data_IF_132064546653
#
_entry.id   IF_132064546653
#
_cell.length_a   1.000
_cell.length_b   1.000
_cell.length_c   1.000
_cell.angle_alpha   90.00
_cell.angle_beta   90.00
_cell.angle_gamma   90.00
#
_symmetry.space_group_name_H-M   'P 1'
#
loop_
_entity.id
_entity.type
_entity.pdbx_description
1 polymer ?
#
# COMPACT_ATOMS: atom_id res chain seq x y z
N UNK A 1 5.09 4.94 45.49
CA UNK A 1 5.96 6.01 45.09
C UNK A 1 7.45 5.93 44.27
N UNK A 2 7.25 6.13 43.43
CA UNK A 2 8.24 5.94 42.05
C UNK A 2 9.64 6.90 42.91
N UNK A 3 10.49 6.55 43.20
CA UNK A 3 11.54 6.80 43.20
C UNK A 3 12.49 7.82 42.16
N UNK A 4 11.74 9.10 41.86
CA UNK A 4 12.84 9.85 41.26
C UNK A 4 13.63 9.70 41.35
N UNK A 5 15.29 8.98 40.65
CA UNK A 5 16.67 9.45 40.93
C UNK A 5 16.90 10.13 40.00
N UNK A 6 17.38 11.66 40.37
CA UNK A 6 17.57 12.70 40.31
C UNK A 6 18.90 12.06 39.04
N UNK A 7 18.54 11.70 37.77
CA UNK A 7 19.38 11.43 36.90
C UNK A 7 20.72 12.81 36.67
N UNK A 8 21.34 13.04 37.11
CA UNK A 8 22.71 13.66 36.68
C UNK A 8 22.67 13.55 35.21
N UNK A 9 22.99 14.41 34.26
CA UNK A 9 22.83 14.09 32.63
C UNK A 9 24.18 14.45 32.51
N UNK A 10 25.31 14.86 33.57
CA UNK A 10 26.89 14.84 33.26
C UNK A 10 27.11 12.97 33.22
N UNK A 11 26.81 12.61 34.22
CA UNK A 11 26.95 10.74 34.59
C UNK A 11 26.11 9.62 33.60
N UNK A 12 25.06 10.26 33.05
CA UNK A 12 24.33 9.26 32.45
C UNK A 12 24.59 8.99 30.84
N UNK A 13 25.30 7.52 30.52
CA UNK A 13 26.01 7.45 29.36
C UNK A 13 24.84 7.69 28.14
N UNK A 14 23.52 7.15 27.92
CA UNK A 14 22.78 7.49 27.36
C UNK A 14 22.65 8.95 27.09
N UNK A 15 22.36 10.38 27.74
CA UNK A 15 21.98 11.29 27.80
C UNK A 15 24.10 11.91 27.12
N UNK A 16 25.09 11.52 27.30
CA UNK A 16 26.06 11.67 27.03
C UNK A 16 26.55 11.03 25.36
N UNK A 17 25.85 10.19 25.01
CA UNK A 17 25.98 9.39 23.53
C UNK A 17 24.95 10.65 22.97
N UNK A 18 23.87 10.66 23.47
CA UNK A 18 22.84 11.66 22.53
C UNK A 18 23.37 12.68 22.48
N UNK A 19 23.95 13.70 23.32
CA UNK A 19 24.91 14.89 23.52
C UNK A 19 26.11 14.76 22.55
N UNK A 20 26.99 13.46 22.13
CA UNK A 20 27.58 13.44 21.28
C UNK A 20 26.92 13.43 19.80
N UNK A 21 25.47 12.77 19.71
CA UNK A 21 24.76 13.12 17.92
C UNK A 21 24.34 14.17 18.50
N UNK A 22 23.99 15.07 19.42
CA UNK A 22 23.45 16.54 19.18
C UNK A 22 24.57 17.38 18.05
N UNK A 23 25.86 17.21 19.13
CA UNK A 23 26.95 17.75 18.55
C UNK A 23 27.70 17.46 17.19
N UNK A 24 27.63 16.65 16.52
CA UNK A 24 28.15 16.06 15.56
C UNK A 24 27.39 16.72 14.37
N UNK A 25 25.63 17.52 14.42
CA UNK A 25 25.60 17.93 13.91
C UNK A 25 25.52 19.26 13.87
N UNK A 26 25.58 20.36 14.96
CA UNK A 26 25.61 21.24 15.48
C UNK A 26 26.79 21.53 15.38
N UNK A 27 27.85 21.29 15.56
CA UNK A 27 28.87 21.96 15.35
C UNK A 27 29.73 22.38 13.99
N UNK A 28 28.41 21.65 12.93
CA UNK A 28 28.33 22.35 11.40
C UNK A 28 27.52 23.75 10.97
N UNK A 29 26.75 24.34 12.52
CA UNK A 29 26.12 25.77 12.80
C UNK A 29 27.10 26.49 13.57
N UNK A 30 27.43 27.54 13.02
CA UNK A 30 27.83 28.51 13.55
C UNK A 30 27.44 28.88 15.01
N UNK A 31 26.10 28.65 15.60
CA UNK A 31 25.69 28.89 16.81
C UNK A 31 25.57 27.49 17.46
N UNK A 32 26.43 26.92 17.13
CA UNK A 32 26.26 25.67 17.86
C UNK A 32 25.29 24.75 18.30
N UNK A 33 23.74 24.90 17.76
CA UNK A 33 22.56 24.85 17.68
C UNK A 33 22.32 23.76 16.43
N UNK A 34 21.33 23.24 16.62
CA UNK A 34 20.52 22.41 15.16
C UNK A 34 19.85 23.40 14.74
N UNK A 35 19.62 23.17 13.11
CA UNK A 35 18.37 23.39 12.29
C UNK A 35 17.03 22.71 12.54
N UNK A 36 15.91 23.13 12.46
CA UNK A 36 14.41 22.42 12.47
C UNK A 36 14.85 21.12 11.66
N UNK A 37 15.57 21.32 10.69
CA UNK A 37 15.60 19.54 9.50
C UNK A 37 16.33 18.97 10.24
N UNK A 38 17.57 19.28 10.84
CA UNK A 38 18.22 18.70 11.68
C UNK A 38 17.55 18.18 12.64
N UNK A 39 17.09 18.67 13.49
CA UNK A 39 16.22 18.06 14.75
C UNK A 39 15.08 17.09 14.40
N UNK A 40 14.97 17.39 13.75
CA UNK A 40 13.29 16.43 12.62
C UNK A 40 13.82 14.86 12.27
N UNK A 41 15.22 15.29 11.50
CA UNK A 41 15.91 14.42 11.62
C UNK A 41 16.50 12.86 12.52
N UNK A 42 17.09 13.85 13.66
CA UNK A 42 17.57 13.20 14.81
C UNK A 42 16.59 12.39 15.80
N UNK A 43 15.51 13.24 15.57
CA UNK A 43 13.45 12.33 16.13
C UNK A 43 13.09 11.28 15.17
N UNK A 44 13.27 11.72 14.02
CA UNK A 44 12.64 10.49 12.77
C UNK A 44 13.78 9.08 13.08
N UNK A 45 14.90 9.28 13.05
CA UNK A 45 16.27 8.49 12.98
C UNK A 45 15.87 7.69 14.51
N UNK A 46 15.52 8.21 16.08
CA UNK A 46 15.58 7.55 17.14
C UNK A 46 13.94 7.00 17.29
N UNK A 47 13.08 7.28 16.57
CA UNK A 47 11.92 6.30 16.40
C UNK A 47 11.96 5.46 15.48
N UNK A 48 12.89 5.14 14.20
CA UNK A 48 13.06 4.40 12.83
C UNK A 48 13.81 3.38 14.16
N UNK A 49 15.17 3.85 15.20
CA UNK A 49 15.48 3.01 15.69
C UNK A 49 14.43 1.98 16.66
N UNK A 50 13.44 2.38 17.30
CA UNK A 50 12.48 1.27 17.70
C UNK A 50 11.57 0.93 16.83
N UNK A 51 12.18 0.72 15.67
CA UNK A 51 10.74 0.14 14.79
C UNK A 51 9.73 0.47 14.75
N UNK A 52 9.39 1.76 15.49
CA UNK A 52 8.22 2.65 15.30
C UNK A 52 7.98 3.48 13.62
N UNK A 53 7.00 3.21 12.85
CA UNK A 53 6.43 3.73 11.81
C UNK A 53 6.79 5.10 12.30
N UNK A 54 7.16 6.09 11.44
CA UNK A 54 7.30 7.13 11.64
C UNK A 54 5.91 7.67 10.58
N UNK A 55 4.57 7.17 11.32
CA UNK A 55 2.79 7.61 10.88
C UNK A 55 2.95 8.78 11.37
N UNK A 56 2.74 9.99 11.06
CA UNK A 56 1.70 11.26 11.68
C UNK A 56 2.28 12.10 12.74
N UNK A 57 3.29 12.02 12.88
CA UNK A 57 4.07 13.00 14.57
C UNK A 57 4.96 13.76 13.72
N UNK A 58 4.43 14.92 12.95
CA UNK A 58 4.92 16.46 12.96
C UNK A 58 5.50 16.77 13.84
N UNK A 59 7.09 17.15 14.33
CA UNK A 59 7.80 17.82 14.90
C UNK A 59 7.41 19.30 14.99
N UNK A 60 6.83 20.08 15.61
CA UNK A 60 6.75 21.64 15.32
C UNK A 60 8.09 22.41 16.05
N UNK A 61 9.16 23.09 15.91
CA UNK A 61 9.81 23.91 15.79
C UNK A 61 9.26 25.84 16.15
N UNK A 62 8.73 26.01 16.88
CA UNK A 62 8.96 27.58 17.18
C UNK A 62 9.97 27.90 16.95
N UNK A 63 11.58 27.38 17.19
CA UNK A 63 12.62 28.28 16.94
C UNK A 63 12.98 27.72 15.63
N UNK A 64 13.98 28.58 15.37
CA UNK A 64 14.78 28.21 13.73
C UNK A 64 16.18 27.68 13.87
N UNK A 65 16.87 27.48 15.57
CA UNK A 65 17.41 26.96 16.27
C UNK A 65 17.41 26.09 17.42
N UNK A 66 17.65 24.95 17.10
CA UNK A 66 16.98 23.94 18.92
C UNK A 66 18.40 23.37 19.25
N UNK A 67 18.30 24.15 20.35
CA UNK A 67 19.67 23.62 21.41
C UNK A 67 18.88 22.28 22.02
N UNK A 68 20.21 21.79 22.83
CA UNK A 68 20.10 20.24 23.34
C UNK A 68 18.84 19.93 24.24
N UNK A 69 18.37 21.06 24.96
CA UNK A 69 17.49 21.25 26.03
C UNK A 69 15.94 21.14 25.42
N UNK A 70 15.30 21.69 24.46
CA UNK A 70 14.76 21.42 23.71
C UNK A 70 14.35 20.24 22.86
N UNK A 71 15.57 19.73 22.30
CA UNK A 71 15.70 18.67 21.54
C UNK A 71 15.18 17.71 22.88
N UNK A 72 15.79 17.81 23.83
CA UNK A 72 15.74 16.77 25.16
C UNK A 72 14.10 16.70 25.37
N UNK A 73 13.61 17.90 25.42
CA UNK A 73 12.33 17.48 25.51
C UNK A 73 11.05 16.71 24.70
N UNK A 74 11.37 17.00 23.37
CA UNK A 74 11.13 16.82 22.39
C UNK A 74 11.19 14.83 22.46
N UNK A 75 12.61 14.66 23.09
CA UNK A 75 12.98 12.82 23.13
C UNK A 75 11.92 12.20 24.33
N UNK A 76 11.53 13.37 25.87
CA UNK A 76 11.12 12.59 26.76
C UNK A 76 9.53 12.90 26.15
N UNK A 77 8.99 13.65 25.56
CA UNK A 77 7.42 13.20 24.90
C UNK A 77 7.83 11.95 23.97
N UNK A 78 8.26 11.98 23.75
CA UNK A 78 8.63 10.43 22.67
C UNK A 78 8.84 8.77 22.80
N UNK A 79 9.45 9.40 24.27
CA UNK A 79 10.16 8.39 25.08
C UNK A 79 9.41 8.38 26.41
N UNK A 80 8.44 7.80 26.84
CA UNK A 80 8.05 7.96 28.25
C UNK A 80 8.54 7.12 29.07
N UNK A 81 9.43 5.67 28.34
CA UNK A 81 10.17 4.48 29.37
C UNK A 81 11.72 4.81 28.73
N UNK A 82 12.25 5.24 30.10
CA UNK A 82 13.82 4.82 29.97
C UNK A 82 14.72 3.72 28.80
N UNK A 83 14.14 2.47 28.81
CA UNK A 83 14.58 1.52 28.51
C UNK A 83 14.37 1.51 26.84
N UNK A 84 13.44 1.83 26.48
CA UNK A 84 13.36 2.18 25.27
C UNK A 84 14.27 2.91 24.70
N UNK A 85 14.25 4.38 25.18
CA UNK A 85 15.09 5.60 24.75
C UNK A 85 17.34 4.83 24.74
N UNK A 86 17.37 4.35 25.61
CA UNK A 86 19.14 4.02 25.71
C UNK A 86 18.86 2.83 24.28
N UNK A 87 18.25 1.96 24.01
CA UNK A 87 18.42 1.23 22.87
C UNK A 87 18.45 2.21 21.80
N UNK A 88 17.25 3.04 21.51
CA UNK A 88 17.28 3.95 20.53
C UNK A 88 18.77 4.63 20.08
N UNK A 89 19.11 5.52 21.32
CA UNK A 89 20.43 6.13 21.54
C UNK A 89 21.57 5.58 20.98
N UNK A 90 21.41 4.26 21.17
CA UNK A 90 22.31 3.26 21.41
C UNK A 90 22.52 2.78 19.86
N UNK A 91 21.41 2.83 18.68
CA UNK A 91 21.70 2.68 17.91
C UNK A 91 21.77 3.45 17.11
N UNK A 92 21.27 4.61 17.05
CA UNK A 92 21.70 6.04 16.89
C UNK A 92 22.82 6.47 16.88
N UNK A 93 23.43 6.35 17.68
CA UNK A 93 24.85 6.65 17.95
C UNK A 93 25.74 5.68 17.15
N UNK A 94 25.60 4.65 17.12
CA UNK A 94 25.93 3.40 16.13
C UNK A 94 25.93 3.63 14.82
N UNK A 95 24.66 4.48 14.40
CA UNK A 95 24.67 4.50 13.56
C UNK A 95 24.98 6.30 12.71
N UNK A 96 25.11 6.92 13.11
CA UNK A 96 25.56 8.43 13.11
C UNK A 96 26.88 8.65 13.37
N UNK A 97 27.58 7.94 14.03
CA UNK A 97 29.19 8.25 15.04
C UNK A 97 29.67 7.14 14.61
N UNK A 98 29.24 5.59 14.70
CA UNK A 98 30.18 4.64 15.01
C UNK A 98 30.13 4.50 13.14
N UNK A 99 29.40 4.54 12.22
CA UNK A 99 29.05 4.65 11.10
C UNK A 99 28.59 2.82 10.75
N UNK A 100 27.88 2.33 11.78
CA UNK A 100 27.62 0.90 11.72
C UNK A 100 25.95 1.17 11.05
N UNK A 101 25.68 0.53 10.08
CA UNK A 101 24.32 0.69 9.02
C UNK A 101 23.47 -0.40 10.08
N UNK A 102 23.72 -1.60 10.17
CA UNK A 102 23.05 -2.70 10.81
C UNK A 102 23.60 -3.67 11.83
N UNK A 103 23.37 -4.13 12.46
CA UNK A 103 23.56 -5.64 13.74
C UNK A 103 22.56 -6.28 13.75
N UNK A 104 22.59 -7.65 13.63
CA UNK A 104 21.71 -8.38 13.61
C UNK A 104 22.17 -9.83 13.62
N UNK A 105 21.17 -10.74 13.39
CA UNK A 105 21.42 -12.10 13.50
C UNK A 105 20.96 -13.08 12.55
N UNK A 106 21.44 -13.60 11.65
CA UNK A 106 21.69 -13.99 10.04
C UNK A 106 21.76 -15.17 9.87
N UNK A 107 20.97 -16.68 9.42
CA UNK A 107 21.57 -17.20 8.35
C UNK A 107 22.61 -17.14 6.97
N UNK A 108 23.54 -17.29 6.46
CA UNK A 108 24.45 -17.45 5.63
C UNK A 108 24.40 -18.91 5.42
N UNK A 109 25.07 -18.69 4.02
CA UNK A 109 25.87 -19.65 2.96
C UNK A 109 26.38 -19.17 1.98
N UNK A 110 27.89 -19.55 1.54
CA UNK A 110 28.88 -19.06 0.90
C UNK A 110 28.31 -19.83 -0.48
N UNK A 111 27.88 -19.54 -1.87
CA UNK A 111 28.05 -20.12 -2.37
C UNK A 111 29.36 -20.10 -3.54
N UNK A 112 29.92 -21.16 -3.82
CA UNK A 112 31.18 -21.80 -4.06
C UNK A 112 31.26 -21.73 -5.46
N UNK A 113 32.14 -21.19 -6.07
CA UNK A 113 32.25 -20.83 -7.70
C UNK A 113 32.65 -22.36 -8.11
N UNK A 114 32.24 -22.05 -9.49
CA UNK A 114 31.89 -23.48 -10.84
C UNK A 114 33.31 -24.47 -10.98
N UNK A 115 33.58 -25.29 -10.08
CA UNK A 115 34.20 -26.39 -10.09
C UNK A 115 33.05 -27.47 -9.71
N UNK A 116 32.34 -27.55 -10.74
CA UNK A 116 31.51 -28.78 -10.29
C UNK A 116 31.86 -30.08 -10.74
N UNK A 117 32.23 -30.95 -9.50
CA UNK A 117 32.25 -32.25 -9.26
C UNK A 117 31.63 -32.64 -7.49
N UNK A 118 31.95 -32.07 -7.04
CA UNK A 118 31.11 -32.16 -5.57
C UNK A 118 30.64 -31.22 -4.92
N UNK A 119 29.41 -30.41 -5.41
CA UNK A 119 28.75 -29.29 -5.03
C UNK A 119 28.20 -30.50 -3.46
N UNK A 120 29.22 -29.75 -2.41
CA UNK A 120 29.36 -30.43 -0.96
C UNK A 120 28.13 -28.88 -0.88
N UNK A 121 27.02 -29.36 -0.64
CA UNK A 121 25.89 -28.45 -0.33
C UNK A 121 26.50 -27.87 1.09
N UNK A 122 26.94 -25.87 0.96
CA UNK A 122 26.97 -25.88 2.30
C UNK A 122 25.77 -25.30 2.82
N UNK A 123 25.68 -25.82 4.39
CA UNK A 123 24.13 -26.19 5.32
C UNK A 123 24.71 -24.70 5.77
N UNK A 124 22.97 -24.39 5.76
CA UNK A 124 22.68 -23.00 6.38
C UNK A 124 24.05 -22.52 7.86
N UNK A 125 24.54 -21.14 7.94
CA UNK A 125 25.43 -21.42 9.06
C UNK A 125 24.75 -20.25 10.08
N UNK A 126 24.40 -20.42 10.87
CA UNK A 126 24.39 -18.97 11.83
C UNK A 126 25.49 -17.96 12.23
N UNK A 127 25.33 -16.00 11.58
CA UNK A 127 26.17 -15.50 12.34
C UNK A 127 25.44 -14.38 12.97
N UNK A 128 26.40 -13.67 13.80
CA UNK A 128 26.02 -11.88 13.98
C UNK A 128 26.62 -11.28 12.90
N UNK A 129 25.78 -10.49 12.03
CA UNK A 129 26.09 -9.45 11.32
C UNK A 129 26.07 -8.16 11.45
N UNK A 130 27.70 -7.75 10.67
CA UNK A 130 27.57 -6.46 11.06
C UNK A 130 27.74 -5.63 9.59
N UNK A 131 26.91 -4.40 9.28
CA UNK A 131 26.97 -4.31 8.12
C UNK A 131 27.58 -2.51 8.01
N UNK A 132 28.49 -2.24 7.29
CA UNK A 132 28.66 -0.62 7.42
C UNK A 132 29.44 -0.67 6.04
N UNK A 133 29.60 1.18 5.73
CA UNK A 133 29.86 0.69 4.51
C UNK A 133 30.85 0.48 3.71
N UNK A 134 30.68 -0.42 2.50
CA UNK A 134 31.18 -1.27 1.68
C UNK A 134 31.62 -2.24 2.10
N UNK A 135 31.20 -2.69 3.57
CA UNK A 135 32.09 -3.93 4.18
C UNK A 135 30.89 -4.73 5.45
N UNK A 136 30.63 -6.52 4.76
CA UNK A 136 30.07 -6.91 6.05
C UNK A 136 31.13 -7.75 6.89
N UNK A 137 30.39 -7.37 7.59
CA UNK A 137 31.21 -8.43 8.94
C UNK A 137 30.56 -9.80 9.35
N UNK A 138 30.71 -10.79 9.13
CA UNK A 138 30.42 -12.01 9.81
C UNK A 138 30.85 -12.96 10.59
N UNK A 139 30.35 -13.00 12.02
CA UNK A 139 30.31 -13.16 13.43
C UNK A 139 29.99 -14.73 13.42
N UNK A 140 30.68 -15.70 12.87
CA UNK A 140 29.72 -17.02 13.38
C UNK A 140 29.72 -17.92 14.85
N UNK A 141 28.13 -17.83 14.82
CA UNK A 141 27.88 -18.47 16.53
C UNK A 141 29.25 -19.82 16.79
N UNK A 142 28.96 -20.55 15.82
CA UNK A 142 29.85 -21.72 16.27
C UNK A 142 31.47 -21.47 16.61
N UNK A 143 31.61 -20.16 15.70
CA UNK A 143 33.08 -19.42 15.74
C UNK A 143 33.35 -18.18 16.24
N UNK A 144 33.20 -17.60 17.59
CA UNK A 144 32.76 -16.12 17.53
C UNK A 144 34.23 -15.55 17.47
N UNK A 145 34.88 -15.79 17.87
CA UNK A 145 36.38 -15.26 17.46
C UNK A 145 37.09 -15.46 15.79
N UNK A 146 36.35 -16.21 15.05
CA UNK A 146 36.49 -15.71 13.63
C UNK A 146 35.92 -15.09 13.03
N UNK A 147 36.10 -13.96 12.62
CA UNK A 147 35.85 -12.68 11.76
C UNK A 147 35.86 -13.14 9.97
N UNK A 148 34.50 -12.91 9.52
CA UNK A 148 34.59 -13.25 8.28
C UNK A 148 33.74 -11.81 7.32
N UNK A 149 35.32 -11.06 6.82
CA UNK A 149 35.13 -9.75 6.34
C UNK A 149 34.50 -10.03 4.72
N UNK A 150 33.21 -9.55 4.05
CA UNK A 150 33.04 -9.63 2.88
C UNK A 150 33.11 -8.06 2.57
N UNK A 151 34.08 -8.10 1.17
CA UNK A 151 34.05 -6.63 0.86
C UNK A 151 32.50 -6.10 -0.04
N UNK A 152 32.20 -5.07 -0.18
CA UNK A 152 30.84 -4.52 -1.35
C UNK A 152 31.62 -3.69 -2.15
N UNK A 153 31.90 -4.47 -3.48
CA UNK A 153 32.34 -3.02 -4.49
C UNK A 153 31.63 -2.55 -5.11
N UNK A 154 31.96 -2.21 -6.48
CA UNK A 154 30.75 -1.18 -7.22
C UNK A 154 30.00 -2.16 -7.89
N UNK A 155 30.24 -3.37 -8.32
CA UNK A 155 29.36 -4.28 -8.49
C UNK A 155 28.43 -5.43 -7.83
N UNK A 156 28.73 -5.02 -6.82
CA UNK A 156 28.29 -5.81 -5.45
C UNK A 156 26.31 -5.38 -6.03
N UNK A 157 25.38 -6.18 -5.33
CA UNK A 157 24.07 -6.40 -6.01
C UNK A 157 23.19 -6.71 -4.19
N UNK A 158 22.35 -6.47 -4.03
CA UNK A 158 21.43 -6.91 -3.26
C UNK A 158 20.30 -7.27 -3.56
N UNK A 159 19.84 -8.82 -3.44
CA UNK A 159 18.42 -9.57 -4.34
C UNK A 159 17.32 -10.05 -3.71
N UNK A 160 16.64 -9.60 -3.45
CA UNK A 160 15.29 -10.44 -2.61
C UNK A 160 15.63 -11.39 -3.36
N UNK A 161 15.55 -12.91 -2.94
CA UNK A 161 15.26 -14.15 -3.23
C UNK A 161 13.67 -14.45 -2.83
N UNK A 162 13.15 -15.49 -3.39
CA UNK A 162 12.04 -16.29 -2.92
C UNK A 162 11.79 -16.92 -1.17
N UNK A 163 10.93 -17.11 -0.89
CA UNK A 163 10.78 -17.98 0.43
C UNK A 163 11.23 -19.25 0.49
N UNK A 164 12.24 -19.62 0.78
CA UNK A 164 12.55 -21.04 1.21
C UNK A 164 12.61 -22.04 2.14
N UNK A 165 11.87 -22.99 2.12
CA UNK A 165 11.91 -23.97 3.74
C UNK A 165 11.24 -23.17 4.95
N UNK A 166 10.52 -22.16 4.80
CA UNK A 166 9.93 -21.19 5.69
C UNK A 166 10.93 -19.89 5.95
N UNK A 167 12.00 -19.68 5.13
CA UNK A 167 13.18 -18.58 5.41
C UNK A 167 12.97 -17.72 4.10
N UNK A 168 12.85 -16.69 4.36
CA UNK A 168 12.80 -15.05 3.40
C UNK A 168 14.62 -15.20 3.20
N UNK A 169 14.66 -15.13 1.90
CA UNK A 169 15.88 -15.33 1.18
C UNK A 169 16.77 -13.75 0.39
N UNK A 170 17.63 -13.76 0.33
CA UNK A 170 18.61 -12.38 -0.16
C UNK A 170 20.14 -12.74 -0.17
N UNK A 171 19.85 -12.39 -1.45
CA UNK A 171 21.15 -13.27 -2.47
C UNK A 171 21.80 -11.32 -2.60
N UNK A 172 23.06 -11.81 -1.88
CA UNK A 172 24.82 -10.62 -2.42
C UNK A 172 25.47 -10.92 -2.96
N UNK A 173 25.81 -10.38 -3.92
CA UNK A 173 26.94 -10.61 -4.56
C UNK A 173 27.43 -9.41 -4.55
N UNK A 174 29.02 -9.50 -4.81
CA UNK A 174 30.30 -8.90 -5.04
C UNK A 174 30.92 -9.29 -6.22
N UNK A 175 32.13 -8.74 -6.75
CA UNK A 175 32.79 -9.66 -7.83
C UNK A 175 33.61 -10.29 -7.80
N UNK A 176 34.01 -10.37 -6.39
CA UNK A 176 34.67 -11.71 -5.92
C UNK A 176 34.20 -13.37 -5.40
N UNK A 177 33.08 -12.75 -4.32
CA UNK A 177 32.13 -13.36 -3.78
C UNK A 177 30.91 -13.44 -3.88
N UNK A 178 30.31 -14.56 -3.55
CA UNK A 178 28.73 -14.67 -3.48
C UNK A 178 28.30 -15.22 -2.21
N UNK A 179 27.13 -14.45 -1.76
CA UNK A 179 26.16 -14.88 -0.30
C UNK A 179 25.15 -15.13 -0.60
N UNK A 180 24.21 -16.10 0.21
CA UNK A 180 23.23 -15.54 0.47
C UNK A 180 22.90 -15.58 1.68
N UNK A 181 22.01 -15.15 2.34
CA UNK A 181 21.49 -14.28 3.71
C UNK A 181 19.86 -15.20 3.94
N UNK A 182 19.51 -15.21 4.78
CA UNK A 182 17.93 -15.65 5.20
C UNK A 182 17.58 -15.21 6.38
N UNK A 183 16.94 -14.78 6.66
CA UNK A 183 15.75 -14.14 7.80
C UNK A 183 14.76 -15.14 7.79
N UNK A 184 14.22 -15.39 8.91
CA UNK A 184 12.73 -15.97 9.55
C UNK A 184 11.56 -15.21 9.56
N UNK A 185 11.60 -14.05 9.23
CA UNK A 185 10.75 -13.06 9.07
C UNK A 185 11.28 -11.78 8.02
N UNK A 186 10.31 -11.68 7.17
CA UNK A 186 9.84 -10.53 5.80
C UNK A 186 10.29 -9.18 5.77
N UNK A 187 9.60 -8.73 7.03
CA UNK A 187 10.53 -7.45 7.43
C UNK A 187 11.96 -7.28 7.67
N UNK A 188 12.54 -8.12 8.40
CA UNK A 188 13.65 -7.58 8.61
C UNK A 188 14.79 -8.56 7.43
N UNK A 189 14.23 -9.14 6.70
CA UNK A 189 15.10 -9.22 5.54
C UNK A 189 15.22 -8.41 4.56
N UNK A 190 13.83 -7.66 4.36
CA UNK A 190 13.56 -6.37 3.58
C UNK A 190 14.44 -5.19 4.48
N UNK A 191 14.77 -5.19 5.71
CA UNK A 191 15.03 -4.06 6.22
C UNK A 191 16.73 -4.32 6.03
N UNK A 192 17.31 -5.51 6.63
CA UNK A 192 18.72 -5.95 5.34
C UNK A 192 19.36 -5.20 4.22
N UNK A 193 17.76 -5.89 3.27
CA UNK A 193 17.92 -5.89 1.74
C UNK A 193 18.31 -4.17 1.81
N UNK A 194 17.59 -3.36 2.16
CA UNK A 194 17.59 -1.80 2.62
C UNK A 194 18.96 -1.44 3.26
N UNK A 195 19.40 -1.61 3.95
CA UNK A 195 20.74 -1.55 4.21
C UNK A 195 21.98 -2.01 3.62
N UNK A 196 22.00 -3.33 3.53
CA UNK A 196 23.01 -4.05 2.33
C UNK A 196 22.98 -2.58 0.79
N UNK A 197 22.17 -2.50 0.71
CA UNK A 197 22.35 -1.51 -0.54
C UNK A 197 22.77 -0.23 -0.24
N UNK A 198 22.38 0.24 1.12
CA UNK A 198 22.86 1.58 1.40
C UNK A 198 24.35 2.08 1.83
N UNK A 199 25.35 0.43 2.33
CA UNK A 199 26.41 0.11 2.14
C UNK A 199 26.98 -0.16 1.07
N UNK A 200 26.33 -0.84 -0.42
CA UNK A 200 26.59 -0.35 -1.65
C UNK A 200 26.42 0.72 -2.07
N UNK A 201 25.86 1.90 -1.88
CA UNK A 201 25.39 3.17 -2.50
C UNK A 201 26.87 3.93 -1.93
N UNK A 202 26.94 3.63 -0.98
CA UNK A 202 27.90 4.95 0.56
C UNK A 202 29.26 3.75 0.86
N UNK A 203 30.05 4.07 0.44
CA UNK A 203 31.05 2.57 0.44
C UNK A 203 32.30 2.90 1.51
N UNK A 204 32.23 4.35 1.71
CA UNK A 204 33.03 4.78 2.80
C UNK A 204 32.38 5.37 3.59
N UNK A 205 33.07 5.24 4.99
CA UNK A 205 32.57 6.20 5.92
C UNK A 205 31.94 7.85 6.00
N UNK A 206 32.99 8.52 4.89
CA UNK A 206 33.23 9.79 4.52
C UNK A 206 31.87 9.87 3.59
N UNK A 207 31.23 8.99 2.61
CA UNK A 207 30.32 9.22 1.75
C UNK A 207 28.67 8.84 2.43
N UNK A 208 28.92 7.74 3.55
CA UNK A 208 27.60 7.45 4.33
C UNK A 208 27.54 8.62 5.06
N UNK A 209 28.57 9.85 5.62
CA UNK A 209 28.54 10.72 6.87
C UNK A 209 27.81 12.01 5.69
N UNK A 210 28.61 12.26 4.95
CA UNK A 210 28.05 13.41 3.58
C UNK A 210 26.29 13.06 3.39
N UNK A 211 25.84 12.11 3.00
CA UNK A 211 24.73 11.56 2.51
C UNK A 211 23.97 11.69 3.85
N UNK A 212 24.29 11.36 5.19
CA UNK A 212 23.24 11.70 6.13
C UNK A 212 23.50 13.50 6.62
N UNK A 213 24.17 14.11 6.81
CA UNK A 213 24.07 15.49 6.63
C UNK A 213 23.08 15.84 5.61
N UNK A 214 23.53 15.23 3.85
CA UNK A 214 22.46 16.16 2.94
C UNK A 214 21.16 16.03 3.57
N UNK A 215 20.88 14.57 3.93
CA UNK A 215 19.31 14.04 4.35
C UNK A 215 18.61 15.13 5.59
N UNK A 216 19.52 15.56 6.38
CA UNK A 216 19.71 15.81 7.77
C UNK A 216 19.28 17.34 7.41
N UNK A 217 19.89 17.76 6.86
CA UNK A 217 19.80 19.33 5.71
C UNK A 217 18.56 19.34 4.80
N UNK A 218 17.91 18.43 4.36
CA UNK A 218 17.18 17.69 3.28
C UNK A 218 15.79 18.68 3.77
N UNK A 219 15.39 19.11 4.61
CA UNK A 219 14.37 19.55 5.66
C UNK A 219 13.28 18.76 4.96
N UNK A 220 12.57 17.35 5.61
CA UNK A 220 11.96 16.65 5.10
C UNK A 220 10.10 17.36 5.29
N UNK A 221 10.14 18.15 6.45
CA UNK A 221 9.35 18.65 6.69
C UNK A 221 8.79 19.64 5.89
N UNK A 222 9.49 20.30 4.77
CA UNK A 222 8.58 21.17 3.71
C UNK A 222 8.00 20.33 2.24
N UNK A 223 8.93 19.51 1.99
CA UNK A 223 8.09 18.64 0.89
C UNK A 223 7.65 18.27 0.94
N UNK A 224 6.80 17.38 2.38
CA UNK A 224 5.91 16.82 2.99
C UNK A 224 4.89 17.36 3.16
N UNK A 225 4.87 18.90 3.74
CA UNK A 225 3.68 19.78 3.49
C UNK A 225 3.22 20.51 2.16
N UNK A 226 3.71 20.63 1.34
CA UNK A 226 3.66 20.49 -0.13
C UNK A 226 2.81 19.50 -1.05
N UNK A 227 3.22 18.33 -0.57
CA UNK A 227 2.74 17.02 -0.65
C UNK A 227 1.40 16.68 0.05
N UNK A 228 1.28 17.02 1.13
CA UNK A 228 -0.16 17.08 1.96
C UNK A 228 -0.94 18.44 1.42
N UNK A 229 -0.77 19.49 1.17
CA UNK A 229 -1.51 20.11 0.62
C UNK A 229 -2.25 20.31 -0.48
N UNK A 230 -1.34 19.26 -0.95
CA UNK A 230 -1.72 18.80 -2.67
C UNK A 230 -2.69 17.56 -2.42
N UNK A 231 -2.43 17.14 -1.93
CA UNK A 231 -3.50 15.83 -1.44
C UNK A 231 -5.00 16.70 -0.46
N UNK A 232 -4.49 17.51 -0.45
CA UNK A 232 -5.98 17.67 0.63
C UNK A 232 -6.28 18.43 -0.70
N UNK A 233 -5.87 19.86 -1.28
CA UNK A 233 -6.40 20.30 -2.46
C UNK A 233 -6.89 19.37 -3.09
N UNK A 234 -6.32 18.29 -3.73
CA UNK A 234 -7.10 17.13 -4.45
C UNK A 234 -8.30 16.06 -4.09
N UNK A 235 -8.34 15.91 -2.67
CA UNK A 235 -9.10 15.72 -1.62
C UNK A 235 -10.61 16.61 -1.55
N UNK A 236 -10.74 17.67 -1.64
CA UNK A 236 -11.45 19.18 -1.62
C UNK A 236 -12.15 18.93 -2.90
N UNK A 237 -10.96 18.83 -3.82
CA UNK A 237 -11.62 18.98 -5.41
C UNK A 237 -12.40 17.66 -5.78
N UNK A 238 -12.05 16.53 -5.24
CA UNK A 238 -13.20 15.05 -4.98
C UNK A 238 -14.09 15.73 -4.37
N UNK A 239 -14.45 15.84 -3.30
CA UNK A 239 -15.64 16.11 -2.35
C UNK A 239 -16.41 16.97 -2.93
N UNK A 240 -16.04 18.16 -3.54
CA UNK A 240 -16.84 19.45 -4.35
C UNK A 240 -17.46 18.52 -5.66
N UNK A 241 -16.62 17.70 -6.53
CA UNK A 241 -17.27 17.11 -7.68
C UNK A 241 -18.20 16.41 -7.08
N UNK A 242 -18.52 15.36 -5.88
CA UNK A 242 -19.03 14.12 -5.45
C UNK A 242 -20.14 15.36 -5.43
N UNK A 243 -20.44 16.50 -4.62
CA UNK A 243 -21.47 17.24 -3.87
C UNK A 243 -22.06 17.57 -4.97
N UNK A 244 -21.68 17.90 -6.09
CA UNK A 244 -22.38 18.51 -7.68
C UNK A 244 -23.46 17.31 -7.87
N UNK A 245 -22.28 16.28 -8.34
CA UNK A 245 -23.25 14.79 -8.73
C UNK A 245 -24.13 14.78 -8.23
N UNK A 246 -24.33 14.92 -6.51
CA UNK A 246 -25.63 14.63 -5.28
C UNK A 246 -26.26 15.86 -5.65
N UNK A 247 -26.48 16.99 -6.13
CA UNK A 247 -27.27 18.37 -6.67
C UNK A 247 -27.59 18.04 -7.84
N UNK A 248 -27.11 17.17 -8.69
CA UNK A 248 -27.67 17.30 -9.93
C UNK A 248 -28.46 15.59 -9.42
N UNK A 249 -28.65 14.94 -9.19
CA UNK A 249 -29.29 13.98 -8.63
C UNK A 249 -30.79 14.43 -8.12
N UNK A 250 -30.53 15.39 -7.41
CA UNK A 250 -31.47 15.75 -6.25
C UNK A 250 -32.58 16.59 -7.33
N UNK A 251 -31.98 17.22 -8.28
CA UNK A 251 -32.52 18.15 -9.23
C UNK A 251 -33.42 17.28 -10.03
N UNK A 252 -32.59 16.34 -10.51
CA UNK A 252 -33.22 15.20 -11.74
C UNK A 252 -33.91 14.75 -11.08
N UNK A 253 -34.28 14.25 -10.10
CA UNK A 253 -35.25 13.44 -9.52
C UNK A 253 -36.62 14.55 -8.65
N UNK A 254 -36.38 15.50 -8.34
CA UNK A 254 -37.74 16.67 -8.63
C UNK A 254 -38.03 16.79 -9.64
N UNK A 255 -37.63 16.75 -10.63
CA UNK A 255 -38.14 16.90 -12.06
C UNK A 255 -38.68 15.50 -12.68
N UNK A 256 -38.57 14.75 -12.48
CA UNK A 256 -39.37 13.24 -12.23
C UNK A 256 -40.32 13.39 -11.48
N UNK A 257 -40.42 14.02 -10.07
CA UNK A 257 -41.74 14.37 -9.41
C UNK A 257 -42.54 15.04 -9.83
N UNK A 258 -42.13 16.47 -10.38
CA UNK A 258 -42.69 17.08 -11.04
C UNK A 258 -43.84 16.26 -12.51
N UNK A 259 -42.90 15.63 -13.44
CA UNK A 259 -43.77 14.96 -14.52
C UNK A 259 -44.64 13.75 -14.27
N UNK A 260 -44.15 13.15 -12.94
CA UNK A 260 -45.27 12.17 -12.59
C UNK A 260 -46.41 12.97 -11.88
N UNK A 261 -46.63 13.48 -11.36
CA UNK A 261 -47.62 14.61 -10.88
C UNK A 261 -48.48 15.31 -11.75
N UNK A 262 -47.66 15.85 -12.85
CA UNK A 262 -48.35 16.64 -14.23
C UNK A 262 -49.29 15.26 -14.80
N UNK A 263 -48.90 14.21 -15.22
CA UNK A 263 -48.91 13.06 -15.73
C UNK A 263 -50.27 12.28 -15.02
N UNK A 264 -50.56 12.26 -13.75
CA UNK A 264 -51.38 12.03 -13.16
C UNK A 264 -52.51 13.05 -12.79
N UNK A 265 -52.20 14.02 -13.13
CA UNK A 265 -53.70 15.14 -13.04
C UNK A 265 -54.01 14.94 -14.52
N UNK A 266 -53.12 15.17 -15.80
CA UNK A 266 -54.01 14.89 -16.93
C UNK A 266 -54.63 13.51 -17.09
N UNK A 267 -53.98 12.56 -16.81
CA UNK A 267 -54.98 10.84 -17.03
C UNK A 267 -56.07 11.26 -16.13
N UNK A 268 -56.26 11.82 -14.72
CA UNK A 268 -57.64 12.28 -13.85
C UNK A 268 -58.21 13.00 -14.81
N UNK A 269 -57.75 14.22 -15.72
CA UNK A 269 -58.73 15.19 -16.38
C UNK A 269 -59.22 14.53 -17.63
N UNK A 270 -58.56 14.13 -18.25
CA UNK A 270 -58.79 12.44 -19.30
C UNK A 270 -59.96 12.10 -18.75
N UNK A 271 -60.10 11.34 -17.92
CA UNK A 271 -61.33 10.74 -17.58
C UNK A 271 -62.16 11.05 -16.82
N UNK A 272 -62.08 12.09 -16.06
CA UNK A 272 -63.41 13.05 -15.88
C UNK A 272 -64.16 13.04 -17.25
N UNK A 273 -63.42 14.35 -18.37
CA UNK A 273 -63.93 14.64 -19.78
C UNK A 273 -64.66 13.36 -20.32
N UNK A 274 -63.89 11.73 -20.30
CA UNK A 274 -64.30 10.76 -21.02
C UNK A 274 -65.80 10.24 -19.92
N UNK A 275 -65.88 10.25 -18.52
CA UNK A 275 -67.17 9.81 -17.46
C UNK A 275 -68.39 11.06 -18.34
N UNK A 276 -68.20 12.28 -18.84
CA UNK A 276 -68.94 13.30 -18.88
C UNK A 276 -69.73 12.94 -20.33
N UNK A 277 -68.63 12.27 -21.10
CA UNK A 277 -68.99 11.92 -22.96
C UNK A 277 -69.66 10.99 -22.72
N UNK A 278 -69.29 9.67 -21.76
CA UNK A 278 -70.15 8.84 -21.67
C UNK A 278 -71.68 9.22 -21.12
N UNK A 279 -72.12 9.95 -20.18
CA UNK A 279 -72.74 10.80 -19.46
C UNK A 279 -73.74 11.22 -20.58
N UNK A 280 -73.24 12.01 -21.40
CA UNK A 280 -73.89 12.80 -22.59
C UNK A 280 -74.76 11.81 -23.97
N UNK A 281 -73.55 10.52 -23.81
CA UNK A 281 -73.79 9.40 -25.15
C UNK A 281 -74.87 8.45 -24.58
N UNK A 282 -75.35 8.46 -23.24
CA UNK A 282 -76.22 7.65 -22.42
C UNK A 282 -77.47 8.30 -22.57
N UNK A 283 -77.63 9.65 -22.02
CA UNK A 283 -78.78 10.87 -22.05
C UNK A 283 -79.54 10.43 -23.74
N UNK A 284 -78.96 10.95 -24.42
CA UNK A 284 -78.67 10.91 -26.18
C UNK A 284 -78.91 10.02 -26.37
N UNK A 285 -78.73 8.66 -26.26
CA UNK A 285 -79.07 7.20 -26.08
C UNK A 285 -80.37 7.19 -25.78
N UNK A 286 -80.98 7.73 -24.26
CA UNK A 286 -82.12 7.32 -23.84
C UNK A 286 -83.13 8.34 -24.50
N UNK A 287 -82.96 9.34 -24.74
CA UNK A 287 -83.94 10.79 -25.47
C UNK A 287 -84.13 9.62 -27.05
N UNK A 288 -83.10 8.97 -27.54
CA UNK A 288 -83.39 8.67 -28.89
C UNK A 288 -84.47 7.14 -29.16
N UNK A 289 -84.03 6.58 -28.15
CA UNK A 289 -85.03 5.44 -27.52
C UNK A 289 -86.29 5.88 -26.95
N UNK A 290 -86.96 7.16 -26.14
CA UNK A 290 -88.21 7.92 -25.62
C UNK A 290 -88.94 8.00 -27.04
N UNK A 291 -87.92 8.66 -28.14
CA UNK A 291 -88.59 9.39 -29.30
C UNK A 291 -88.85 8.45 -30.37
N UNK A 292 -88.48 7.28 -30.21
CA UNK A 292 -88.93 5.95 -30.88
C UNK A 292 -90.35 4.98 -30.23
N UNK A 293 -91.14 5.52 -31.01
CA UNK A 293 -92.79 4.31 -30.79
C UNK A 293 -92.18 3.17 -31.98
N UNK A 294 -92.38 2.39 -31.42
CA UNK A 294 -92.04 0.90 -32.63
C UNK A 294 -92.40 0.63 -33.71
N UNK A 295 -92.22 0.96 -34.45
CA UNK A 295 -92.26 0.23 -35.88
C UNK A 295 -90.78 0.46 -36.61
N UNK A 296 -90.66 -1.21 -37.15
CA UNK A 296 -89.44 -1.50 -37.81
C UNK A 296 -88.37 -2.11 -37.34
N UNK A 297 -88.50 -3.14 -37.17
CA UNK A 297 -87.44 -4.56 -37.54
C UNK A 297 -86.76 -4.43 -37.16
N UNK A 298 -86.10 -5.94 -36.55
CA UNK A 298 -84.63 -6.29 -35.76
C UNK A 298 -83.51 -5.99 -37.22
N UNK A 299 -82.55 -5.25 -36.67
CA UNK A 299 -81.35 -5.82 -37.68
C UNK A 299 -80.31 -6.13 -35.87
N UNK A 300 -79.95 -7.59 -36.14
CA UNK A 300 -79.33 -8.41 -35.44
C UNK A 300 -77.95 -7.55 -35.29
N UNK A 301 -77.41 -6.99 -34.94
CA UNK A 301 -75.65 -6.93 -34.99
C UNK A 301 -74.82 -7.55 -33.66
N UNK A 302 -74.31 -8.21 -34.34
CA UNK A 302 -73.12 -9.63 -33.37
C UNK A 302 -72.86 -8.59 -32.69
N UNK A 303 -72.43 -7.72 -31.47
CA UNK A 303 -71.48 -7.29 -30.93
C UNK A 303 -70.31 -8.63 -30.34
N UNK A 304 -69.26 -8.66 -31.21
CA UNK A 304 -68.27 -9.52 -30.79
C UNK A 304 -67.05 -8.78 -29.83
N UNK A 305 -67.12 -8.90 -28.56
CA UNK A 305 -65.99 -8.45 -27.83
C UNK A 305 -65.02 -9.14 -28.20
N UNK A 306 -64.15 -8.37 -28.68
CA UNK A 306 -62.72 -8.59 -28.65
C UNK A 306 -61.83 -7.44 -27.68
N UNK A 307 -61.61 -8.05 -26.71
CA UNK A 307 -60.63 -7.86 -25.92
C UNK A 307 -59.15 -8.62 -26.75
N UNK A 308 -58.69 -7.35 -27.84
CA UNK A 308 -57.24 -8.23 -27.53
C UNK A 308 -56.15 -7.22 -27.27
N UNK A 309 -54.92 -7.01 -27.34
CA UNK A 309 -53.66 -6.19 -26.56
C UNK A 309 -53.34 -5.96 -27.28
N UNK A 310 -53.33 -4.28 -27.50
CA UNK A 310 -52.39 -3.51 -28.37
C UNK A 310 -50.62 -3.54 -27.86
N UNK A 311 -50.31 -4.76 -28.03
CA UNK A 311 -48.32 -4.61 -28.56
C UNK A 311 -48.17 -3.96 -29.63
N UNK A 312 -48.10 -2.43 -29.62
CA UNK A 312 -47.00 -1.83 -30.55
C UNK A 312 -45.70 -2.01 -30.73
N UNK A 313 -45.12 -2.86 -31.03
CA UNK A 313 -43.59 -2.85 -31.08
C UNK A 313 -43.62 -1.96 -32.00
N UNK A 314 -42.77 -0.98 -31.74
CA UNK A 314 -41.71 -0.29 -32.22
C UNK A 314 -40.86 -0.84 -33.07
N UNK A 315 -40.60 -0.57 -34.81
CA UNK A 315 -39.50 -1.19 -35.43
C UNK A 315 -39.09 0.12 -35.43
N UNK A 316 -37.24 -0.03 -35.39
CA UNK A 316 -36.38 1.13 -35.37
C UNK A 316 -36.15 0.88 -37.15
N UNK A 317 -36.50 2.11 -38.11
CA UNK A 317 -35.83 2.03 -39.28
C UNK A 317 -34.84 3.63 -39.23
N UNK A 318 -33.54 2.61 -39.35
CA UNK A 318 -32.39 3.44 -39.82
C UNK A 318 -32.47 3.89 -40.90
N UNK A 319 -32.21 5.23 -41.16
CA UNK A 319 -32.10 6.04 -42.16
C UNK A 319 -30.41 6.74 -42.07
N UNK A 320 -29.58 6.07 -42.65
CA UNK A 320 -27.76 6.59 -42.64
C UNK A 320 -28.18 8.26 -43.63
N UNK A 321 -27.65 9.27 -43.87
CA UNK A 321 -26.81 9.95 -44.47
C UNK A 321 -25.87 11.27 -43.78
N UNK A 322 -24.73 10.98 -44.58
CA UNK A 322 -23.64 12.08 -44.34
C UNK A 322 -23.15 13.49 -44.00
N UNK A 323 -21.55 13.53 -43.41
CA UNK A 323 -20.94 14.74 -43.32
C UNK A 323 -20.77 15.47 -42.68
N UNK A 324 -19.43 15.76 -41.95
CA UNK A 324 -18.62 16.22 -42.50
C UNK A 324 -18.04 17.43 -41.28
N UNK A 325 -17.69 18.11 -40.84
CA UNK A 325 -16.20 18.32 -40.49
C UNK A 325 -15.64 18.75 -39.23
N UNK A 326 -14.29 18.19 -39.01
CA UNK A 326 -13.34 19.04 -37.84
C UNK A 326 -13.89 19.22 -36.83
N UNK A 327 -12.89 19.67 -35.90
CA UNK A 327 -11.54 19.33 -35.36
C UNK A 327 -11.13 19.48 -33.40
N UNK A 328 -10.74 18.59 -33.45
CA UNK A 328 -9.26 18.92 -32.00
C UNK A 328 -10.10 18.77 -30.57
N UNK A 329 -10.04 17.28 -29.83
CA UNK A 329 -8.17 17.37 -29.16
C UNK A 329 -8.50 16.35 -28.54
N UNK A 330 -7.19 16.09 -27.62
CA UNK A 330 -7.12 14.16 -26.96
C UNK A 330 -7.35 13.87 -26.31
N UNK A 331 -7.31 11.91 -25.92
CA UNK A 331 -7.75 11.54 -24.78
C UNK A 331 -7.66 11.68 -23.43
N UNK A 332 -8.62 11.02 -22.12
CA UNK A 332 -8.72 10.39 -21.35
C UNK A 332 -8.49 8.49 -21.77
N UNK A 333 -7.87 7.76 -20.62
CA UNK A 333 -7.37 6.78 -20.67
C UNK A 333 -9.03 6.02 -19.98
N UNK A 334 -9.53 5.33 -21.25
CA UNK A 334 -10.77 4.66 -20.56
C UNK A 334 -10.51 3.41 -19.57
N UNK A 335 -10.42 2.88 -18.53
CA UNK A 335 -10.87 2.17 -17.63
C UNK A 335 -11.95 0.63 -18.26
N UNK A 336 -11.74 -0.26 -18.60
CA UNK A 336 -13.11 -0.83 -18.85
C UNK A 336 -12.34 -2.17 -18.87
N UNK A 337 -12.28 -3.21 -17.94
CA UNK A 337 -12.77 -4.82 -18.25
C UNK A 337 -11.79 -5.33 -19.35
N UNK A 338 -10.94 -6.62 -18.58
CA UNK A 338 -10.76 -7.61 -19.53
C UNK A 338 -10.94 -8.78 -18.92
N UNK A 339 -11.98 -9.32 -20.02
CA UNK A 339 -12.46 -11.00 -19.34
C UNK A 339 -11.27 -11.60 -19.17
N UNK A 340 -11.79 -12.90 -18.73
CA UNK A 340 -11.47 -14.03 -18.28
C UNK A 340 -10.49 -15.00 -19.18
N UNK A 341 -9.40 -15.17 -19.42
CA UNK A 341 -8.93 -16.65 -20.17
C UNK A 341 -8.42 -17.14 -19.16
N UNK A 342 -9.46 -18.76 -19.39
CA UNK A 342 -9.02 -20.19 -18.31
C UNK A 342 -7.94 -20.58 -18.91
N UNK A 343 -6.99 -20.71 -18.49
CA UNK A 343 -6.06 -21.57 -19.25
C UNK A 343 -6.40 -22.85 -18.42
N UNK A 344 -6.43 -23.94 -19.42
CA UNK A 344 -6.76 -25.33 -18.99
C UNK A 344 -5.85 -25.67 -17.45
N UNK A 345 -6.20 -26.13 -16.74
CA UNK A 345 -5.78 -27.13 -15.64
C UNK A 345 -5.38 -28.67 -16.11
N UNK A 346 -4.24 -28.67 -16.26
CA UNK A 346 -3.84 -30.72 -16.00
C UNK A 346 -3.87 -30.74 -14.80
N UNK A 347 -5.08 -31.44 -14.53
CA UNK A 347 -5.04 -32.62 -13.41
C UNK A 347 -4.49 -33.45 -13.22
N UNK A 348 -3.11 -33.20 -12.67
CA UNK A 348 -1.84 -34.24 -12.47
C UNK A 348 -2.54 -35.37 -11.14
N UNK A 349 -3.27 -36.15 -11.46
CA UNK A 349 -3.86 -37.23 -10.77
C UNK A 349 -3.00 -37.04 -9.82
N UNK A 350 -3.15 -36.70 -8.52
CA UNK A 350 -2.34 -37.21 -7.23
C UNK A 350 -2.47 -38.49 -6.98
N UNK A 351 -1.39 -39.35 -6.45
CA UNK A 351 -0.94 -40.75 -6.44
C UNK A 351 -2.37 -41.11 -5.11
N UNK A 352 -2.59 -42.16 -5.18
CA UNK A 352 -3.93 -42.77 -4.22
C UNK A 352 -3.20 -42.77 -3.27
N UNK A 353 -3.79 -42.76 -1.89
CA UNK A 353 -3.56 -43.08 -0.44
C UNK A 353 -2.84 -44.46 -0.45
N UNK A 354 -3.28 -45.20 -1.28
CA UNK A 354 -2.62 -46.59 -1.34
C UNK A 354 -0.90 -46.84 -2.23
N UNK A 355 -1.25 -45.72 -3.32
CA UNK A 355 0.51 -45.28 -3.88
C UNK A 355 1.57 -45.23 -3.07
N UNK A 356 0.55 -43.65 -2.21
CA UNK A 356 1.63 -42.92 -1.11
C UNK A 356 2.27 -44.15 -0.17
N UNK A 357 1.43 -44.93 0.78
CA UNK A 357 1.75 -45.96 1.72
C UNK A 357 2.71 -46.85 1.04
N UNK A 358 2.27 -47.44 -0.25
CA UNK A 358 3.66 -48.18 -0.99
C UNK A 358 4.44 -47.61 -0.86
N UNK A 359 5.03 -45.96 -1.96
CA UNK A 359 6.56 -45.40 -1.79
C UNK A 359 7.09 -45.62 -0.25
N UNK A 360 6.22 -45.47 0.66
CA UNK A 360 6.60 -44.78 2.50
C UNK A 360 7.31 -46.40 2.59
N UNK A 361 6.86 -47.59 1.89
CA UNK A 361 7.22 -48.85 2.52
C UNK A 361 8.79 -49.22 1.84
N UNK A 362 8.64 -49.19 0.31
CA UNK A 362 9.97 -49.02 -0.21
C UNK A 362 10.97 -48.08 0.13
N UNK A 363 10.75 -46.96 0.87
CA UNK A 363 11.71 -46.31 1.44
C UNK A 363 12.39 -46.71 2.62
N UNK A 364 11.41 -47.00 3.17
CA UNK A 364 11.53 -48.09 4.66
C UNK A 364 12.37 -49.40 4.38
N UNK A 365 11.91 -50.32 3.46
CA UNK A 365 12.86 -50.86 3.07
C UNK A 365 14.70 -50.80 2.60
N UNK A 366 14.25 -49.88 1.92
CA UNK A 366 15.88 -49.36 1.33
C UNK A 366 16.55 -48.69 2.30
N UNK A 367 16.35 -48.36 3.48
CA UNK A 367 16.90 -47.62 4.50
C UNK A 367 17.55 -48.35 5.81
N UNK A 368 16.50 -49.76 5.84
CA UNK A 368 16.94 -51.21 6.54
C UNK A 368 17.70 -52.11 5.64
N UNK A 369 18.48 -52.00 4.93
CA UNK A 369 19.48 -52.28 4.13
C UNK A 369 20.90 -51.88 4.10
N UNK A 370 20.91 -50.43 4.42
CA UNK A 370 21.68 -49.73 4.59
C UNK A 370 22.63 -49.95 5.80
N UNK A 371 22.15 -50.79 7.08
CA UNK A 371 22.55 -50.92 8.34
C UNK A 371 22.71 -52.49 8.90
N UNK A 372 23.44 -53.16 7.88
CA UNK A 372 24.36 -54.26 8.33
C UNK A 372 25.49 -54.17 7.09
#
# INVERSE_FOLDING_TARGET
MGSQRSIDPLNDPTLQQLFRVFSYFADLCPSGTLSPAQAYFILSELQRACDRPTTSQQFYFDSDCINFRELLTFIETLFLANGELELAVQRLYERLIAQIIRKDFILYRKRGGTCSLIKKHQGWKAAWITVAPGVINLWPVHKPNCRKEFTLDKAATAIAGPKENGRHILYVSSSKEKYTFAHFDEIARNALAKDIKLAISYRTKFELNDHDHRIANRGFGVKRKDREASWRLALEAENGRLLQVIEEGKRSLRDEEIVRALATRLLKEEREKNERLVEIVEQLGQQMRLSCQPECTTVTVNLQRNAEEGRDSVQVIEREIPGSVDDSESPLPSLFESEAEQTPYDEADEPSAVERARRERELYLISSTQSI
#
